data_IF_308508605001
#
_entry.id   IF_308508605001
#
_cell.length_a   1.000
_cell.length_b   1.000
_cell.length_c   1.000
_cell.angle_alpha   90.00
_cell.angle_beta   90.00
_cell.angle_gamma   90.00
#
_symmetry.space_group_name_H-M   'P 1'
#
loop_
_entity.id
_entity.type
_entity.pdbx_description
1 polymer ?
#
# COMPACT_ATOMS: atom_id res chain seq x y z
N UNK A 1 6.59 -10.00 -16.88
CA UNK A 1 6.27 -8.43 -16.43
C UNK A 1 5.09 -8.43 -15.98
N UNK A 2 4.11 -8.25 -14.66
CA UNK A 2 3.23 -8.11 -14.15
C UNK A 2 2.15 -6.89 -14.83
N UNK A 3 1.12 -7.30 -15.12
CA UNK A 3 -0.04 -6.13 -15.49
C UNK A 3 -0.03 -4.89 -14.70
N UNK A 4 0.20 -3.53 -14.83
CA UNK A 4 -0.05 -2.42 -13.81
C UNK A 4 -1.04 -1.74 -14.11
N UNK A 5 -2.20 -2.12 -13.27
CA UNK A 5 -3.45 -1.51 -13.40
C UNK A 5 -3.65 -0.25 -12.26
N UNK A 6 -4.05 1.14 -13.30
CA UNK A 6 -4.02 1.91 -12.39
C UNK A 6 -5.52 2.20 -11.92
N UNK A 7 -5.78 2.13 -10.10
CA UNK A 7 -7.54 2.41 -9.51
C UNK A 7 -8.01 3.91 -9.72
N UNK A 8 -8.93 4.11 -10.11
CA UNK A 8 -9.42 5.15 -9.56
C UNK A 8 -10.63 5.18 -8.12
N UNK A 9 -10.55 6.34 -7.69
CA UNK A 9 -11.09 5.92 -6.13
C UNK A 9 -12.20 6.02 -6.15
N UNK A 10 -13.25 3.93 -5.71
CA UNK A 10 -14.18 3.91 -5.52
C UNK A 10 -13.78 2.44 -6.17
N UNK A 11 -13.05 2.02 -7.24
CA UNK A 11 -12.86 0.77 -7.92
C UNK A 11 -12.51 -0.16 -6.69
N UNK A 12 -13.16 -1.37 -7.06
CA UNK A 12 -13.01 -2.41 -5.98
C UNK A 12 -11.74 -3.28 -6.27
N UNK A 13 -11.03 -3.56 -5.52
CA UNK A 13 -10.29 -5.18 -5.85
C UNK A 13 -11.14 -6.14 -6.06
N UNK A 14 -10.11 -6.89 -6.77
CA UNK A 14 -10.38 -8.47 -7.18
C UNK A 14 -10.86 -9.20 -5.01
N UNK A 15 -11.70 -10.00 -5.27
CA UNK A 15 -12.22 -10.50 -4.34
C UNK A 15 -11.39 -11.29 -3.95
N UNK A 16 -11.22 -12.26 -5.18
CA UNK A 16 -9.58 -13.71 -5.39
C UNK A 16 -8.83 -13.67 -6.15
N UNK A 17 -7.90 -14.30 -5.67
CA UNK A 17 -6.74 -14.55 -6.60
C UNK A 17 -5.54 -14.02 -5.92
N UNK A 18 -4.01 -14.14 -6.48
CA UNK A 18 -2.72 -13.55 -6.27
C UNK A 18 -2.90 -12.39 -6.96
N UNK A 19 -2.33 -10.63 -6.24
CA UNK A 19 -2.42 -9.91 -6.35
C UNK A 19 -1.60 -9.24 -5.22
N UNK A 20 -1.00 -7.45 -6.39
CA UNK A 20 -0.40 -6.55 -5.23
C UNK A 20 -1.08 -5.62 -5.49
N UNK A 21 -0.74 -4.38 -4.55
CA UNK A 21 -1.65 -3.46 -4.47
C UNK A 21 -0.57 -2.45 -3.82
N UNK A 22 0.29 -1.30 -4.90
CA UNK A 22 0.78 -0.44 -4.57
C UNK A 22 -0.14 1.07 -3.90
N UNK A 23 -0.16 1.02 -2.53
CA UNK A 23 -1.13 2.10 -2.01
C UNK A 23 -0.03 3.41 -1.20
N UNK A 24 -0.06 4.19 -2.49
CA UNK A 24 -0.09 5.39 -1.73
C UNK A 24 -0.71 6.06 -0.30
N UNK A 25 0.42 6.21 0.61
CA UNK A 25 -0.33 6.65 2.16
C UNK A 25 0.35 8.20 2.07
N UNK A 26 -0.83 9.42 2.29
CA UNK A 26 -0.25 10.80 2.27
C UNK A 26 -0.48 10.94 3.67
N UNK A 27 0.60 11.66 4.51
CA UNK A 27 0.76 11.96 5.54
C UNK A 27 0.85 13.50 5.78
N UNK A 28 0.49 14.02 6.48
CA UNK A 28 0.42 15.73 6.56
C UNK A 28 1.48 16.26 5.81
N UNK A 29 2.81 15.69 5.88
CA UNK A 29 4.31 16.60 5.47
C UNK A 29 4.94 16.01 3.97
N UNK A 30 4.54 14.46 4.31
CA UNK A 30 5.13 13.34 3.42
C UNK A 30 4.25 12.38 2.80
N UNK A 31 4.70 11.11 1.53
CA UNK A 31 4.08 10.77 1.04
C UNK A 31 4.62 9.34 1.08
N UNK A 32 4.32 8.38 1.37
CA UNK A 32 4.86 6.56 0.80
C UNK A 32 4.15 5.78 0.56
N UNK A 33 4.80 4.94 -0.01
CA UNK A 33 4.18 3.95 -0.83
C UNK A 33 4.35 2.45 -0.26
N UNK A 34 3.27 1.90 -0.05
CA UNK A 34 3.37 0.29 0.62
C UNK A 34 3.08 -0.51 -0.82
N UNK A 35 3.18 -1.85 -0.43
CA UNK A 35 2.65 -2.93 -1.31
C UNK A 35 1.94 -3.48 -0.21
N UNK A 36 0.50 -3.76 -0.78
CA UNK A 36 0.00 -4.67 0.21
C UNK A 36 -0.46 -5.77 -0.59
N UNK A 37 -0.36 -7.08 0.11
CA UNK A 37 -0.50 -8.00 -0.72
C UNK A 37 -2.16 -8.63 -0.46
N UNK A 38 -2.57 -9.45 -1.95
CA UNK A 38 -3.91 -10.54 -1.78
C UNK A 38 -3.83 -11.43 -0.23
N UNK A 39 -4.96 -11.46 0.37
CA UNK A 39 -5.39 -12.51 1.21
C UNK A 39 -4.03 -14.07 0.32
N UNK A 40 -4.66 -14.25 -0.85
CA UNK A 40 -4.26 -15.53 -1.00
C UNK A 40 -3.03 -15.52 -1.38
N UNK A 41 -1.74 -14.61 -1.08
CA UNK A 41 -0.86 -14.57 -0.95
C UNK A 41 -0.12 -14.51 0.09
N UNK A 42 -0.76 -13.52 1.32
CA UNK A 42 -0.28 -13.09 2.35
C UNK A 42 0.42 -14.34 3.52
N UNK A 43 0.17 -15.78 3.13
CA UNK A 43 0.93 -16.31 3.88
C UNK A 43 2.17 -16.97 3.48
N UNK A 44 2.57 -16.39 2.23
CA UNK A 44 3.84 -16.88 1.23
C UNK A 44 4.54 -15.62 1.36
N UNK A 45 4.25 -14.36 1.74
CA UNK A 45 5.03 -13.21 1.81
C UNK A 45 4.75 -12.37 2.78
N UNK A 46 3.69 -12.53 3.54
CA UNK A 46 3.44 -11.22 4.24
C UNK A 46 2.36 -10.65 4.07
N UNK A 47 1.62 -9.71 4.77
CA UNK A 47 0.35 -9.06 4.46
C UNK A 47 0.87 -7.44 3.57
N UNK A 48 2.29 -7.02 3.97
CA UNK A 48 2.69 -5.61 3.12
C UNK A 48 3.83 -5.38 3.68
N UNK A 49 4.40 -4.82 2.58
CA UNK A 49 6.04 -4.59 2.30
C UNK A 49 6.31 -2.97 1.70
N UNK A 50 7.50 -2.69 2.59
CA UNK A 50 8.20 -2.96 4.05
C UNK A 50 7.43 -3.66 5.10
N UNK A 51 7.76 -4.60 5.44
CA UNK A 51 7.59 -5.36 7.10
C UNK A 51 7.61 -4.20 7.95
N UNK A 52 6.44 -3.42 8.78
CA UNK A 52 6.51 -2.83 10.05
C UNK A 52 7.36 -2.12 9.41
N UNK A 53 7.34 -0.87 8.76
CA UNK A 53 9.14 0.79 8.87
C UNK A 53 8.31 1.82 7.60
N UNK A 54 9.17 2.62 7.50
CA UNK A 54 8.98 3.66 6.47
C UNK A 54 8.29 2.98 5.26
N UNK A 55 7.37 3.60 4.28
CA UNK A 55 7.17 2.73 3.20
C UNK A 55 8.40 3.25 1.85
N UNK A 56 8.35 3.12 0.48
CA UNK A 56 9.03 3.93 -0.34
C UNK A 56 8.97 5.39 -0.31
N UNK A 57 10.10 6.20 -0.83
CA UNK A 57 9.63 6.83 -0.90
C UNK A 57 8.93 7.80 -2.42
N UNK A 58 8.92 6.87 -3.30
CA UNK A 58 8.39 7.20 -4.69
C UNK A 58 7.86 5.79 -5.01
N UNK A 59 6.89 6.28 -5.90
CA UNK A 59 6.11 5.64 -6.78
C UNK A 59 6.88 4.60 -7.76
N UNK A 60 7.96 4.97 -8.49
CA UNK A 60 8.45 4.19 -9.36
C UNK A 60 9.98 3.41 -8.60
N UNK A 61 9.89 3.35 -7.15
CA UNK A 61 11.05 2.15 -6.55
C UNK A 61 9.81 1.20 -6.03
N UNK A 62 8.71 1.73 -5.08
CA UNK A 62 7.72 0.83 -5.07
C UNK A 62 7.06 0.17 -6.33
N UNK A 63 6.85 0.79 -7.28
CA UNK A 63 6.56 -0.20 -8.21
C UNK A 63 7.82 -1.59 -9.00
N UNK A 64 9.00 -0.90 -8.96
CA UNK A 64 10.40 -1.57 -9.48
C UNK A 64 10.20 -2.79 -8.19
N UNK A 65 10.10 -3.10 -7.31
CA UNK A 65 9.96 -4.01 -6.07
C UNK A 65 8.95 -4.65 -6.05
N UNK A 66 7.17 -3.99 -6.46
CA UNK A 66 6.39 -4.87 -6.60
C UNK A 66 6.43 -5.77 -8.23
N UNK A 67 7.02 -5.49 -8.90
CA UNK A 67 7.79 -6.37 -10.20
C UNK A 67 8.59 -7.29 -9.64
N UNK A 68 9.64 -7.19 -9.01
CA UNK A 68 10.23 -7.79 -8.89
C UNK A 68 9.60 -9.22 -7.67
N UNK A 69 8.88 -9.13 -6.65
CA UNK A 69 7.93 -9.44 -5.96
C UNK A 69 6.82 -10.27 -6.66
N UNK A 70 6.27 -9.63 -7.72
CA UNK A 70 5.88 -10.55 -8.88
C UNK A 70 6.12 -10.83 -9.60
N UNK A 71 7.84 -11.07 -10.02
CA UNK A 71 8.34 -12.21 -10.72
C UNK A 71 8.08 -12.98 -9.70
N UNK A 72 8.84 -12.96 -8.26
CA UNK A 72 9.26 -13.97 -7.40
C UNK A 72 8.07 -15.27 -7.33
N UNK A 73 6.79 -14.49 -7.29
CA UNK A 73 5.69 -15.08 -6.64
C UNK A 73 4.63 -15.58 -8.02
N UNK A 74 5.02 -15.60 -9.13
CA UNK A 74 4.65 -15.46 -10.33
C UNK A 74 3.08 -14.52 -10.11
N UNK A 75 2.70 -13.93 -9.83
CA UNK A 75 1.82 -12.54 -9.68
C UNK A 75 1.37 -12.10 -11.10
N UNK A 76 0.23 -12.34 -11.63
CA UNK A 76 -0.30 -11.48 -12.84
C UNK A 76 -0.32 -9.90 -13.10
N UNK A 77 -0.71 -9.38 -12.02
CA UNK A 77 -1.42 -8.36 -11.78
C UNK A 77 -0.82 -7.15 -10.46
N UNK A 78 -0.44 -5.63 -10.77
CA UNK A 78 -0.07 -4.83 -9.65
C UNK A 78 -1.08 -3.78 -9.77
N UNK A 79 -1.97 -4.14 -8.67
CA UNK A 79 -2.69 -2.43 -8.74
C UNK A 79 -2.16 -1.69 -8.24
N UNK A 80 -2.48 -0.51 -8.76
CA UNK A 80 -1.85 1.00 -8.21
C UNK A 80 -3.28 1.91 -7.29
N UNK A 81 -3.11 1.98 -6.33
CA UNK A 81 -4.19 2.61 -5.25
C UNK A 81 -3.57 3.85 -4.88
N UNK A 82 -4.24 5.38 -4.48
CA UNK A 82 -4.26 6.20 -4.51
C UNK A 82 -4.47 6.77 -2.48
N UNK A 83 -4.37 6.29 -1.68
CA UNK A 83 -5.09 6.54 -0.69
C UNK A 83 -4.66 8.38 0.37
N UNK A 84 -5.45 9.11 0.83
CA UNK A 84 -5.28 9.88 1.43
C UNK A 84 -5.54 9.97 2.78
N UNK A 85 -4.88 9.01 3.14
CA UNK A 85 -5.60 9.36 5.10
C UNK A 85 -5.03 10.74 5.41
N UNK A 86 -6.04 11.22 6.39
CA UNK A 86 -5.50 12.47 7.13
C UNK A 86 -5.45 12.00 8.36
N UNK A 87 -3.97 11.78 8.57
CA UNK A 87 -3.83 11.37 10.24
C UNK A 87 -3.31 12.51 10.76
N UNK A 88 -5.00 13.11 11.55
CA UNK A 88 -4.46 13.71 12.82
C UNK A 88 -3.06 13.28 13.43
N UNK A 89 -2.02 14.31 13.46
CA UNK A 89 -0.99 14.22 14.35
C UNK A 89 -2.13 14.33 16.08
N UNK A 90 -1.76 12.99 16.65
CA UNK A 90 -2.18 12.91 17.96
C UNK A 90 -1.31 13.61 18.86
N UNK A 91 -2.05 14.64 19.18
CA UNK A 91 -1.30 15.37 19.90
C UNK A 91 -1.53 14.94 22.10
N UNK A 92 -0.50 13.59 22.76
CA UNK A 92 -0.98 13.31 23.53
C UNK A 92 -1.11 14.63 25.09
N UNK A 93 -1.39 15.83 24.66
CA UNK A 93 -1.89 16.92 25.30
C UNK A 93 -3.17 17.44 25.67
N UNK A 94 -4.04 17.84 24.25
CA UNK A 94 -4.94 18.08 24.24
C UNK A 94 -6.55 17.15 24.89
N UNK A 95 -6.27 16.81 26.65
CA UNK A 95 -7.39 16.63 26.40
C UNK A 95 -8.47 17.66 26.84
N UNK A 96 -9.68 17.28 26.36
CA UNK A 96 -10.69 18.69 26.70
C UNK A 96 -10.51 18.84 27.95
N UNK A 97 -9.99 20.08 28.45
CA UNK A 97 -10.38 20.83 29.64
C UNK A 97 -12.27 20.93 29.67
N UNK A 98 -13.03 20.12 30.24
CA UNK A 98 -14.51 19.95 30.74
C UNK A 98 -14.36 21.26 31.94
N UNK A 99 -14.30 22.46 31.84
CA UNK A 99 -14.71 23.31 32.47
C UNK A 99 -16.36 23.78 32.10
#
# INVERSE_FOLDING_TARGET
MAEVVKLVAGDTLPDEGEFLVVTRLSRPRVFEYFIDVSPALEPKVGRRIPPGGPGYASLETALNAAQELAAQHQVPTIYVQHESILVRPFFPGAAPRLI
#
